data_IF_263732164280
#
_entry.id   IF_263732164280
#
_cell.length_a   1.000
_cell.length_b   1.000
_cell.length_c   1.000
_cell.angle_alpha   90.00
_cell.angle_beta   90.00
_cell.angle_gamma   90.00
#
_symmetry.space_group_name_H-M   'P 1'
#
loop_
_entity.id
_entity.type
_entity.pdbx_description
1 polymer ?
#
# COMPACT_ATOMS: atom_id res chain seq x y z
N UNK A 1 17.01 34.50 -44.07
CA UNK A 1 16.79 33.11 -44.45
C UNK A 1 17.01 32.23 -43.45
N UNK A 2 18.45 32.21 -43.06
CA UNK A 2 18.81 31.19 -41.67
C UNK A 2 18.43 31.63 -40.73
N UNK A 3 18.14 32.46 -40.29
CA UNK A 3 17.24 32.47 -38.58
C UNK A 3 15.87 31.94 -38.63
N UNK A 4 15.51 31.92 -40.08
CA UNK A 4 14.01 31.62 -39.68
C UNK A 4 14.21 29.71 -39.96
N UNK A 5 15.03 29.41 -40.33
CA UNK A 5 14.89 27.98 -40.67
C UNK A 5 15.24 27.21 -39.18
N UNK A 6 16.80 28.38 -38.53
CA UNK A 6 16.70 27.95 -37.11
C UNK A 6 16.00 28.11 -36.09
N UNK A 7 15.10 28.94 -36.40
CA UNK A 7 13.63 28.64 -35.39
C UNK A 7 12.38 27.69 -35.40
N UNK A 8 12.64 27.63 -37.23
CA UNK A 8 11.86 26.08 -37.40
C UNK A 8 12.66 25.09 -37.23
N UNK A 9 13.62 24.48 -37.01
CA UNK A 9 13.98 23.53 -36.35
C UNK A 9 14.20 23.27 -34.79
N UNK A 10 14.20 24.83 -34.12
CA UNK A 10 14.34 25.06 -32.50
C UNK A 10 12.46 24.30 -32.17
N UNK A 11 11.69 24.41 -32.98
CA UNK A 11 10.58 24.59 -33.23
C UNK A 11 9.71 22.93 -32.90
N UNK A 12 10.27 22.25 -34.12
CA UNK A 12 10.22 21.14 -34.32
C UNK A 12 11.39 19.84 -33.35
N UNK A 13 12.45 20.39 -33.02
CA UNK A 13 13.05 19.67 -32.37
C UNK A 13 12.21 19.34 -30.40
N UNK A 14 11.61 20.98 -30.26
CA UNK A 14 10.96 20.76 -29.37
C UNK A 14 9.68 20.00 -29.34
N UNK A 15 8.58 20.27 -30.33
CA UNK A 15 8.09 19.15 -30.68
C UNK A 15 7.97 17.50 -30.76
N UNK A 16 9.11 17.30 -31.05
CA UNK A 16 9.61 15.60 -31.18
C UNK A 16 9.93 15.37 -29.61
N UNK A 17 10.10 16.21 -29.15
CA UNK A 17 10.58 16.24 -27.40
C UNK A 17 9.42 16.08 -27.00
N UNK A 18 8.49 16.61 -26.97
CA UNK A 18 7.15 17.05 -26.05
C UNK A 18 6.19 15.51 -26.62
N UNK A 19 6.47 15.30 -27.84
CA UNK A 19 5.50 13.99 -28.70
C UNK A 19 6.42 13.20 -27.86
N UNK A 20 7.62 12.51 -27.80
CA UNK A 20 8.13 10.88 -27.49
C UNK A 20 7.90 11.21 -25.82
N UNK A 21 7.42 12.21 -25.01
CA UNK A 21 7.53 12.26 -23.57
C UNK A 21 5.98 11.34 -23.45
N UNK A 22 6.03 9.93 -23.78
CA UNK A 22 4.93 9.10 -23.32
C UNK A 22 4.20 9.20 -21.62
N UNK A 23 3.10 10.03 -21.49
CA UNK A 23 2.63 9.69 -20.68
C UNK A 23 1.90 8.30 -20.05
N UNK A 24 2.68 7.71 -19.79
CA UNK A 24 1.91 6.31 -19.19
C UNK A 24 1.07 6.78 -18.12
N UNK A 25 -0.02 7.13 -18.55
CA UNK A 25 -0.90 7.45 -17.28
C UNK A 25 -1.11 6.13 -16.38
N UNK A 26 -0.50 6.46 -15.32
CA UNK A 26 -0.25 5.48 -14.27
C UNK A 26 -1.31 4.91 -14.14
N UNK A 27 -2.08 3.88 -13.96
CA UNK A 27 -3.03 3.12 -13.86
C UNK A 27 -3.14 2.80 -12.40
N UNK A 28 -3.34 3.66 -11.30
CA UNK A 28 -3.58 3.52 -9.91
C UNK A 28 -4.46 3.66 -9.68
N UNK A 29 -5.46 2.25 -9.82
CA UNK A 29 -6.55 2.18 -9.17
C UNK A 29 -6.78 0.49 -8.08
N UNK A 30 -6.01 -0.32 -9.11
CA UNK A 30 -5.82 -1.58 -7.79
C UNK A 30 -4.08 -1.79 -6.88
N UNK A 31 -3.16 -0.98 -7.18
CA UNK A 31 -1.93 -0.78 -6.43
C UNK A 31 -1.52 0.64 -5.82
N UNK A 32 -2.16 1.11 -5.05
CA UNK A 32 -1.48 2.09 -4.27
C UNK A 32 -0.96 2.05 -2.80
N UNK A 33 -0.87 1.13 -2.54
CA UNK A 33 -0.61 0.37 -1.73
C UNK A 33 0.03 -1.49 -2.17
N UNK A 34 0.56 -1.87 -1.77
CA UNK A 34 1.37 -3.44 -1.46
C UNK A 34 1.74 -3.71 -0.33
N UNK A 35 2.42 -5.37 -0.19
CA UNK A 35 3.04 -6.00 0.74
C UNK A 35 3.93 -6.03 -0.22
N UNK A 36 4.52 -6.22 -1.35
CA UNK A 36 5.74 -6.92 -1.83
C UNK A 36 6.21 -5.63 -2.78
N UNK A 37 7.67 -5.58 -3.43
CA UNK A 37 7.90 -4.79 -4.52
C UNK A 37 7.00 -5.16 -5.77
N UNK A 38 6.68 -3.93 -6.64
CA UNK A 38 6.26 -3.93 -8.05
C UNK A 38 7.35 -4.12 -8.85
N UNK A 39 7.30 -4.80 -9.57
CA UNK A 39 8.48 -5.14 -10.64
C UNK A 39 7.84 -4.38 -12.05
N UNK A 40 8.78 -3.45 -12.38
CA UNK A 40 8.66 -2.83 -13.73
C UNK A 40 8.00 -1.33 -13.51
N UNK A 41 9.19 -0.72 -12.92
CA UNK A 41 8.60 1.03 -13.60
C UNK A 41 7.92 1.89 -12.84
N UNK A 42 6.86 1.45 -11.50
CA UNK A 42 6.02 2.37 -10.97
C UNK A 42 6.69 1.77 -9.41
N UNK A 43 6.83 2.66 -8.56
CA UNK A 43 6.87 2.70 -6.90
C UNK A 43 6.04 2.48 -6.41
N UNK A 44 5.45 1.68 -5.91
CA UNK A 44 4.36 1.17 -4.57
C UNK A 44 4.78 0.95 -3.55
N UNK A 45 4.30 1.60 -2.26
CA UNK A 45 4.82 2.14 -1.29
C UNK A 45 4.50 0.21 -0.55
N UNK A 46 5.58 -0.09 -0.11
CA UNK A 46 5.52 -1.50 1.12
C UNK A 46 5.30 -0.82 2.50
N UNK A 47 5.12 -1.84 3.12
CA UNK A 47 4.41 -1.92 4.49
C UNK A 47 5.09 -0.88 5.49
N UNK A 48 6.82 -0.61 5.31
CA UNK A 48 7.54 0.16 5.86
C UNK A 48 7.48 1.85 5.29
N UNK A 49 6.74 2.37 4.34
CA UNK A 49 6.65 3.17 3.74
C UNK A 49 4.94 3.81 3.94
N UNK A 50 3.89 2.77 4.32
CA UNK A 50 2.64 3.05 3.96
C UNK A 50 2.36 4.33 5.36
N UNK A 51 3.02 4.74 6.23
CA UNK A 51 2.51 6.05 6.87
C UNK A 51 3.42 7.45 6.24
N UNK A 52 4.66 6.93 6.05
CA UNK A 52 5.62 8.14 5.41
C UNK A 52 4.42 8.76 3.54
N UNK A 53 4.04 7.87 2.93
CA UNK A 53 3.52 7.98 1.50
C UNK A 53 2.38 9.10 1.77
N UNK A 54 1.22 8.26 2.83
CA UNK A 54 -0.02 9.18 2.88
C UNK A 54 -0.62 9.85 4.18
N UNK A 55 -0.94 10.82 4.42
CA UNK A 55 -0.43 12.00 5.99
C UNK A 55 -2.03 10.90 6.57
N UNK A 56 -2.80 10.29 5.95
CA UNK A 56 -4.33 9.71 6.75
C UNK A 56 -3.65 8.37 6.76
N UNK A 57 -2.53 7.60 6.41
CA UNK A 57 -1.80 6.49 7.25
C UNK A 57 -0.75 7.13 8.24
N UNK A 58 -0.29 7.77 8.73
CA UNK A 58 0.32 8.16 9.86
C UNK A 58 0.37 6.95 10.79
N UNK A 59 -0.39 6.86 11.45
CA UNK A 59 -0.34 5.70 12.34
C UNK A 59 0.48 4.36 12.13
N UNK A 60 0.51 4.33 10.58
CA UNK A 60 1.42 2.74 10.05
C UNK A 60 3.03 3.10 10.68
N UNK A 61 3.22 4.17 10.40
CA UNK A 61 5.25 4.78 11.34
C UNK A 61 5.31 5.10 12.61
N UNK A 62 4.31 5.69 13.15
CA UNK A 62 3.92 6.46 14.23
C UNK A 62 3.43 5.72 15.52
N UNK A 63 2.12 4.62 14.96
CA UNK A 63 1.81 3.92 16.39
C UNK A 63 2.87 3.35 16.85
N UNK A 64 2.44 3.33 18.35
CA UNK A 64 2.68 2.62 19.26
C UNK A 64 2.02 1.24 19.62
N UNK A 65 0.98 0.92 19.03
CA UNK A 65 -0.03 -0.21 19.52
C UNK A 65 -0.26 -0.70 18.05
N UNK A 66 0.00 -1.28 17.02
CA UNK A 66 0.21 -1.49 15.44
C UNK A 66 -0.03 -2.99 15.77
N UNK A 67 -0.66 -3.88 14.53
CA UNK A 67 -0.45 -5.26 14.77
C UNK A 67 0.10 -5.56 13.55
N UNK A 68 0.47 -6.73 13.14
CA UNK A 68 0.65 -7.78 14.55
C UNK A 68 1.27 -8.20 15.18
N UNK A 69 1.40 -8.44 16.25
CA UNK A 69 2.35 -8.51 17.56
C UNK A 69 2.55 -10.15 17.92
N UNK A 70 3.81 -10.15 18.12
CA UNK A 70 4.21 -11.80 18.82
C UNK A 70 3.46 -11.91 20.15
N UNK A 71 2.85 -13.41 20.28
CA UNK A 71 1.94 -13.30 21.09
C UNK A 71 3.17 -14.70 22.01
N UNK A 72 3.53 -14.06 23.07
CA UNK A 72 4.00 -14.56 23.86
C UNK A 72 3.67 -15.53 24.93
N UNK A 73 3.17 -16.96 25.39
CA UNK A 73 2.47 -17.37 26.03
C UNK A 73 2.56 -16.98 27.27
N UNK A 74 4.22 -17.16 27.63
CA UNK A 74 5.28 -17.16 28.97
C UNK A 74 4.85 -15.67 29.61
N UNK A 75 4.42 -14.58 28.66
CA UNK A 75 4.02 -13.05 29.15
C UNK A 75 3.09 -13.27 29.14
N UNK A 76 1.97 -13.87 28.70
CA UNK A 76 0.62 -13.57 28.94
C UNK A 76 -0.30 -13.46 30.19
N UNK A 77 -0.66 -12.18 30.57
CA UNK A 77 -1.62 -12.71 31.67
C UNK A 77 -2.97 -12.99 31.78
N UNK A 78 -3.50 -14.39 32.56
CA UNK A 78 -4.58 -15.13 32.51
C UNK A 78 -5.34 -13.70 33.64
N UNK A 79 -6.36 -13.86 32.82
CA UNK A 79 -7.53 -13.29 33.49
C UNK A 79 -9.05 -13.84 33.50
N UNK A 80 -9.38 -14.34 34.84
CA UNK A 80 -10.46 -15.05 34.50
C UNK A 80 -12.26 -14.11 34.80
N UNK A 81 -11.87 -12.83 34.66
CA UNK A 81 -12.90 -12.20 34.68
C UNK A 81 -13.58 -11.83 33.16
N UNK A 82 -12.54 -12.35 32.11
CA UNK A 82 -12.87 -11.81 30.45
C UNK A 82 -14.49 -12.19 30.36
N UNK A 83 -15.01 -11.22 30.03
CA UNK A 83 -16.33 -12.07 29.42
C UNK A 83 -16.46 -13.02 28.45
N UNK A 84 -16.81 -13.92 28.38
CA UNK A 84 -16.60 -15.11 27.17
C UNK A 84 -17.04 -15.03 26.37
N UNK A 85 -16.25 -15.18 24.76
CA UNK A 85 -16.37 -14.86 23.68
C UNK A 85 -17.99 -15.53 23.20
N UNK A 86 -18.93 -14.28 22.97
CA UNK A 86 -20.20 -15.14 22.05
C UNK A 86 -20.23 -14.83 20.84
N UNK A 87 -20.33 -15.78 20.25
CA UNK A 87 -20.58 -15.99 18.97
C UNK A 87 -21.73 -16.49 17.99
N UNK A 88 -22.49 -15.07 17.62
CA UNK A 88 -23.71 -15.39 17.43
C UNK A 88 -23.81 -15.80 15.49
N UNK A 89 -23.20 -17.69 15.45
CA UNK A 89 -22.83 -17.84 13.87
C UNK A 89 -24.47 -17.82 13.09
N UNK A 90 -25.40 -17.21 13.53
CA UNK A 90 -26.87 -17.27 12.54
C UNK A 90 -27.88 -18.56 12.50
N UNK A 91 -27.19 -19.21 13.60
CA UNK A 91 -28.19 -20.63 13.32
C UNK A 91 -26.61 -21.23 12.47
N UNK A 92 -25.60 -21.49 11.73
CA UNK A 92 -24.57 -22.15 11.27
C UNK A 92 -24.15 -22.58 12.19
N UNK A 93 -24.74 -24.32 12.25
CA UNK A 93 -23.40 -25.15 13.43
C UNK A 93 -22.26 -25.46 12.99
N UNK A 94 -21.05 -24.27 13.75
CA UNK A 94 -19.72 -24.81 13.70
C UNK A 94 -19.40 -25.73 14.56
N UNK A 95 -19.23 -27.09 13.72
CA UNK A 95 -18.53 -28.19 14.70
C UNK A 95 -17.03 -28.32 14.92
N UNK A 96 -17.06 -27.64 16.11
CA UNK A 96 -15.53 -27.18 16.38
C UNK A 96 -15.45 -28.50 17.34
N UNK A 97 -14.43 -29.29 16.73
CA UNK A 97 -13.63 -30.05 17.32
C UNK A 97 -12.51 -29.51 17.59
N UNK A 98 -12.46 -29.30 19.30
CA UNK A 98 -11.51 -29.02 20.08
C UNK A 98 -10.43 -30.56 19.85
N UNK A 99 -9.47 -30.32 19.21
CA UNK A 99 -8.22 -31.43 18.98
C UNK A 99 -8.11 -31.11 20.73
N UNK A 100 -7.93 -32.04 21.66
CA UNK A 100 -7.21 -31.38 22.86
C UNK A 100 -5.57 -31.78 22.35
#
# INVERSE_FOLDING_TARGET
MEIVWEVLFLLQANFIVCISAQQNSPKIHEGWWAYKEVVQGSFVPVPSFWGLVNSAWNLCSVGKRQSPVNIETSHMIFDPFLTPLRINTGGRKEHRTAQD
#
